data_IF_777658775228
#
_entry.id   IF_777658775228
#
_cell.length_a   1.000
_cell.length_b   1.000
_cell.length_c   1.000
_cell.angle_alpha   90.00
_cell.angle_beta   90.00
_cell.angle_gamma   90.00
#
_symmetry.space_group_name_H-M   'P 1'
#
loop_
_entity.id
_entity.type
_entity.pdbx_description
1 polymer ?
#
# COMPACT_ATOMS: atom_id res chain seq x y z
N UNK A 1 13.97 3.32 13.86
CA UNK A 1 12.50 3.17 13.49
C UNK A 1 12.80 3.11 12.21
N UNK A 2 12.69 2.08 11.05
CA UNK A 2 13.32 2.17 9.51
C UNK A 2 11.75 2.34 8.39
N UNK A 3 11.26 3.61 8.42
CA UNK A 3 10.24 4.21 7.73
C UNK A 3 10.58 3.53 6.31
N UNK A 4 10.41 2.23 5.49
CA UNK A 4 10.70 2.00 4.05
C UNK A 4 9.71 2.52 3.17
N UNK A 5 10.00 2.94 2.03
CA UNK A 5 9.37 3.81 1.34
C UNK A 5 8.22 2.74 0.54
N UNK A 6 6.69 2.91 0.86
CA UNK A 6 5.66 2.54 0.28
C UNK A 6 5.68 2.84 -1.58
N UNK A 7 5.79 1.86 -1.93
CA UNK A 7 5.99 2.45 -3.74
C UNK A 7 4.62 1.33 -4.60
N UNK A 8 3.76 2.45 -4.77
CA UNK A 8 2.36 1.81 -5.43
C UNK A 8 2.31 1.84 -7.32
N UNK A 9 2.64 0.81 -7.79
CA UNK A 9 2.03 0.59 -9.02
C UNK A 9 0.83 1.22 -9.07
N UNK A 10 0.39 2.28 -9.66
CA UNK A 10 -0.78 2.22 -10.55
C UNK A 10 -0.63 1.88 -11.64
N UNK A 11 -1.64 1.43 -12.48
CA UNK A 11 -1.69 0.93 -13.89
C UNK A 11 -1.12 2.31 -14.40
N UNK A 12 -0.01 2.26 -15.44
CA UNK A 12 0.07 3.06 -16.32
C UNK A 12 -0.72 3.77 -16.94
N UNK A 13 -2.11 4.46 -17.00
CA UNK A 13 -2.69 4.99 -17.77
C UNK A 13 -2.94 6.35 -17.44
N UNK A 14 -3.11 7.02 -16.31
CA UNK A 14 -2.64 8.09 -15.88
C UNK A 14 -1.74 9.23 -15.40
N UNK A 15 -0.88 8.97 -15.31
CA UNK A 15 0.11 10.29 -14.63
C UNK A 15 -0.34 11.71 -14.40
N UNK A 16 -1.04 11.69 -13.60
CA UNK A 16 -1.34 13.11 -13.00
C UNK A 16 -2.36 13.11 -11.72
N UNK A 17 -1.65 13.84 -10.73
CA UNK A 17 -3.12 14.36 -9.48
C UNK A 17 -2.70 12.80 -8.44
N UNK A 18 -2.38 13.11 -7.20
CA UNK A 18 -2.97 12.70 -6.19
C UNK A 18 -3.77 11.37 -5.57
N UNK A 19 -3.88 10.73 -6.43
CA UNK A 19 -5.18 9.29 -5.95
C UNK A 19 -5.19 8.83 -4.87
N UNK A 20 -5.54 9.19 -4.12
CA UNK A 20 -5.32 8.43 -3.25
C UNK A 20 -5.50 6.66 -3.31
N UNK A 21 -4.64 5.92 -2.70
CA UNK A 21 -4.79 4.34 -3.23
C UNK A 21 -6.28 4.28 -3.10
N UNK A 22 -7.17 4.08 -4.31
CA UNK A 22 -7.75 3.76 -4.16
C UNK A 22 -8.54 1.92 -4.34
N UNK A 23 -9.57 1.69 -3.31
CA UNK A 23 -9.62 0.15 -3.51
C UNK A 23 -9.19 -0.74 -4.58
N UNK A 24 -8.77 -2.10 -4.39
CA UNK A 24 -8.41 -3.24 -5.26
C UNK A 24 -7.43 -2.27 -5.96
N UNK A 25 -6.58 -1.53 -5.89
CA UNK A 25 -5.08 -0.80 -6.45
C UNK A 25 -4.01 -2.25 -6.17
N UNK A 26 -2.98 -2.86 -7.17
CA UNK A 26 -2.17 -3.32 -6.62
C UNK A 26 -1.28 -2.78 -6.04
N UNK A 27 -0.22 -3.30 -5.20
CA UNK A 27 1.00 -2.45 -4.27
C UNK A 27 1.92 -3.57 -3.80
N UNK A 28 3.29 -3.30 -3.72
CA UNK A 28 4.08 -3.80 -3.65
C UNK A 28 5.20 -2.81 -2.44
N UNK A 29 5.54 -3.99 -1.03
CA UNK A 29 6.33 -2.99 -0.31
C UNK A 29 7.69 -3.74 -0.22
N UNK A 30 8.76 -3.33 1.33
CA UNK A 30 9.57 -4.18 1.22
C UNK A 30 9.09 -4.01 2.92
N UNK A 31 9.33 -5.84 3.35
CA UNK A 31 9.14 -5.62 4.68
C UNK A 31 10.10 -5.38 5.62
N UNK A 32 10.83 -5.12 7.17
CA UNK A 32 11.51 -5.28 7.95
C UNK A 32 12.65 -6.26 7.32
N UNK A 33 12.35 -7.50 6.91
CA UNK A 33 13.06 -8.33 6.91
C UNK A 33 14.01 -8.34 5.38
N UNK A 34 13.63 -6.92 4.44
CA UNK A 34 13.94 -6.62 3.50
C UNK A 34 13.44 -8.04 1.82
N UNK A 35 12.24 -8.41 2.19
CA UNK A 35 11.24 -9.18 1.31
C UNK A 35 10.98 -8.26 0.42
N UNK A 36 10.22 -8.45 -0.88
CA UNK A 36 9.00 -7.89 -1.40
C UNK A 36 8.17 -8.12 -1.27
N UNK A 37 7.06 -7.48 -0.55
CA UNK A 37 5.40 -8.50 -0.30
C UNK A 37 4.78 -7.48 -1.45
N UNK A 38 3.83 -8.72 -2.19
CA UNK A 38 2.72 -8.05 -3.13
C UNK A 38 1.23 -8.25 -2.19
N UNK A 39 0.51 -7.40 -2.73
CA UNK A 39 -1.12 -7.26 -2.36
C UNK A 39 -1.50 -6.28 -2.44
N UNK A 40 -3.22 -6.07 -2.38
CA UNK A 40 -4.29 -5.52 -3.02
C UNK A 40 -4.84 -4.78 -1.97
N UNK A 41 -4.91 -3.44 -2.18
CA UNK A 41 -5.10 -2.10 -0.73
C UNK A 41 -7.23 -2.61 -1.24
N UNK A 42 -7.32 -3.03 -0.33
CA UNK A 42 -8.50 -3.65 0.81
C UNK A 42 -9.39 -2.01 0.99
N UNK A 43 -8.61 -1.46 1.52
CA UNK A 43 -9.05 -0.16 2.29
C UNK A 43 -8.13 0.68 2.50
N UNK A 44 -8.61 2.05 2.41
CA UNK A 44 -7.67 3.37 2.80
C UNK A 44 -8.68 4.08 4.11
N UNK A 45 -7.73 4.82 5.03
CA UNK A 45 -8.02 5.74 5.70
C UNK A 45 -7.51 6.52 6.00
N UNK A 46 -7.80 7.83 6.65
CA UNK A 46 -7.26 8.84 6.24
C UNK A 46 -7.34 9.32 8.02
N UNK A 47 -6.33 9.85 8.91
CA UNK A 47 -6.12 10.04 10.11
C UNK A 47 -5.77 11.74 9.75
N UNK A 48 -6.97 12.24 10.97
CA UNK A 48 -7.01 13.67 11.37
C UNK A 48 -5.55 14.56 11.01
N UNK A 49 -4.49 14.44 11.45
CA UNK A 49 -3.10 14.82 10.91
C UNK A 49 -2.46 14.17 9.96
N UNK A 50 -3.10 13.52 9.27
CA UNK A 50 -2.89 13.59 7.84
C UNK A 50 -2.20 12.27 7.16
N UNK A 51 -1.83 11.47 8.45
CA UNK A 51 -1.14 10.16 8.19
C UNK A 51 -2.44 9.29 7.21
N UNK A 52 -1.80 8.75 6.13
CA UNK A 52 -2.73 7.63 5.56
C UNK A 52 -2.78 5.89 5.89
N UNK A 53 -3.25 5.47 6.39
CA UNK A 53 -3.67 4.18 6.62
C UNK A 53 -4.03 3.15 5.25
N UNK A 54 -3.84 2.25 5.10
CA UNK A 54 -3.79 1.26 3.57
C UNK A 54 -3.43 -0.19 4.52
N UNK A 55 -4.78 -0.71 4.42
CA UNK A 55 -5.12 -1.98 4.40
C UNK A 55 -4.78 -2.48 3.29
N UNK A 56 -4.19 -3.83 3.16
CA UNK A 56 -3.46 -4.45 2.15
C UNK A 56 -3.90 -6.05 2.47
N UNK A 57 -4.44 -6.86 1.72
CA UNK A 57 -4.73 -7.65 1.30
C UNK A 57 -3.48 -8.70 0.78
N UNK A 58 -2.57 -9.54 0.99
CA UNK A 58 -1.08 -9.60 0.73
C UNK A 58 -1.77 -11.06 0.10
N UNK A 59 -1.05 -10.96 -1.32
CA UNK A 59 -0.51 -12.38 -2.56
C UNK A 59 -0.62 -13.34 -1.71
N UNK A 60 -0.88 -14.46 -1.73
CA UNK A 60 -0.17 -16.09 -1.72
C UNK A 60 -1.13 -16.61 -0.19
N UNK A 61 -2.18 -16.08 0.35
CA UNK A 61 -2.88 -16.42 1.47
C UNK A 61 -2.32 -15.97 2.80
N UNK A 62 -1.27 -15.02 2.84
CA UNK A 62 -0.53 -14.28 4.17
C UNK A 62 -1.53 -13.76 4.95
N UNK A 63 -2.41 -13.31 4.65
CA UNK A 63 -3.30 -12.41 5.40
C UNK A 63 -3.01 -11.24 5.02
N UNK A 64 -3.63 -9.99 6.02
CA UNK A 64 -4.43 -8.88 6.08
C UNK A 64 -2.93 -8.05 6.34
N UNK A 65 -2.26 -6.96 5.86
CA UNK A 65 -1.20 -6.18 6.65
C UNK A 65 -1.52 -4.63 6.22
N UNK A 66 -1.40 -3.76 7.67
CA UNK A 66 -1.44 -2.40 7.42
C UNK A 66 -0.08 -1.56 7.50
N UNK A 67 -0.16 -0.44 6.40
CA UNK A 67 0.94 0.23 6.03
C UNK A 67 0.50 1.50 6.63
N UNK A 68 1.21 2.55 7.34
CA UNK A 68 1.56 3.78 7.92
C UNK A 68 2.19 4.57 6.96
#
# INVERSE_FOLDING_TARGET
MDQFPVSFLTRLHDCSHTHPTQNHSRVFFWSLTGEIKYGTVKSTARLAHGTHIVTVELDGGEGICSLL
#
